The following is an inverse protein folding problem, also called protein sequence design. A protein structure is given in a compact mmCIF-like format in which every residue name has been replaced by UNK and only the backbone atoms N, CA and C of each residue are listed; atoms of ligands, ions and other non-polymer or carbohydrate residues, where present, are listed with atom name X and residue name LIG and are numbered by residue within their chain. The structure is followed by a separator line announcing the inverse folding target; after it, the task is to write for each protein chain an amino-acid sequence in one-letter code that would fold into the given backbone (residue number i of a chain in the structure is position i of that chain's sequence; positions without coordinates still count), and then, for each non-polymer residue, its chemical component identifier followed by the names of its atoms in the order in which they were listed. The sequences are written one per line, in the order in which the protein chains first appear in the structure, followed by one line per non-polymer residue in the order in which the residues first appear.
data_IF_398082308674
#
_entry.id   IF_398082308674
#
_cell.length_a   1.000
_cell.length_b   1.000
_cell.length_c   1.000
_cell.angle_alpha   90.00
_cell.angle_beta   90.00
_cell.angle_gamma   90.00
#
_symmetry.space_group_name_H-M   'P 1'
#
loop_
_entity.id
_entity.type
_entity.pdbx_description
1 polymer ?
#
# COMPACT_ATOMS: atom_id res chain seq x y z
N UNK A 1 1.60 20.41 -0.96
CA UNK A 1 0.16 19.79 -2.09
C UNK A 1 0.67 18.45 -1.25
N UNK A 2 -0.14 17.84 -0.23
CA UNK A 2 0.44 16.34 -0.17
C UNK A 2 -0.39 15.17 -1.19
N UNK A 3 1.01 14.58 -1.84
CA UNK A 3 0.69 13.56 -2.79
C UNK A 3 -0.79 12.20 -2.16
N UNK A 4 -1.63 12.22 -2.89
CA UNK A 4 -2.42 10.95 -2.26
C UNK A 4 -1.73 9.78 -2.26
N UNK A 5 -2.05 9.16 -1.31
CA UNK A 5 -1.23 8.12 -0.79
C UNK A 5 -1.18 7.08 -1.40
N UNK A 6 -3.13 6.96 -1.93
CA UNK A 6 -3.55 6.03 -2.63
C UNK A 6 -2.95 5.98 -3.96
N UNK A 7 -2.16 6.81 -4.51
CA UNK A 7 -1.36 6.68 -6.26
C UNK A 7 -0.15 6.16 -5.99
N UNK A 8 0.45 6.35 -4.58
CA UNK A 8 2.11 6.26 -4.24
C UNK A 8 1.74 4.73 -4.13
N UNK A 9 0.47 3.66 -4.42
CA UNK A 9 1.02 2.17 -3.95
C UNK A 9 1.02 1.86 -5.31
N UNK A 10 0.64 2.86 -6.55
CA UNK A 10 1.16 2.33 -7.54
C UNK A 10 2.63 1.74 -7.97
N UNK A 11 3.43 1.90 -7.11
CA UNK A 11 4.71 2.12 -7.26
C UNK A 11 4.97 0.84 -5.83
N UNK A 12 4.24 0.27 -5.06
CA UNK A 12 4.86 -0.56 -4.01
C UNK A 12 4.88 -1.87 -4.39
N UNK A 13 4.77 -2.30 -5.76
CA UNK A 13 5.40 -4.01 -6.49
C UNK A 13 6.82 -3.58 -6.68
N UNK A 14 7.19 -2.49 -6.84
CA UNK A 14 8.67 -1.75 -7.27
C UNK A 14 9.17 -2.52 -5.36
N UNK A 15 8.70 -1.79 -4.47
CA UNK A 15 8.97 -1.63 -3.34
C UNK A 15 9.41 -3.19 -2.81
N UNK A 16 8.15 -3.89 -3.21
CA UNK A 16 8.25 -4.95 -3.13
C UNK A 16 9.17 -6.22 -3.41
N UNK A 17 9.44 -5.76 -4.76
CA UNK A 17 10.40 -6.18 -5.92
C UNK A 17 11.92 -6.31 -4.85
N UNK A 18 12.13 -4.84 -4.11
CA UNK A 18 13.65 -4.96 -3.35
C UNK A 18 13.36 -5.66 -1.76
N UNK A 19 12.30 -5.32 -1.19
CA UNK A 19 12.51 -5.82 -0.19
C UNK A 19 12.09 -8.05 -0.16
N UNK A 20 12.29 -8.37 -1.13
CA UNK A 20 12.23 -9.92 -1.58
C UNK A 20 13.37 -10.03 -2.16
N UNK A 21 13.89 -9.21 -2.67
CA UNK A 21 15.79 -9.42 -3.02
C UNK A 21 16.18 -9.50 -1.85
N UNK A 22 16.14 -9.27 -0.96
CA UNK A 22 16.94 -9.40 0.34
C UNK A 22 17.74 -10.70 0.70
N UNK A 23 18.70 -11.07 -0.01
CA UNK A 23 19.08 -12.63 0.45
C UNK A 23 19.88 -12.68 2.34
N UNK A 24 19.89 -13.54 2.80
CA UNK A 24 20.25 -13.13 3.96
C UNK A 24 22.14 -13.63 4.27
N UNK A 25 22.43 -13.88 3.00
CA UNK A 25 24.14 -14.34 2.80
C UNK A 25 25.06 -12.93 2.79
N UNK A 26 24.51 -11.73 3.05
CA UNK A 26 24.73 -10.66 3.51
C UNK A 26 25.00 -9.82 4.77
N UNK A 27 26.15 -9.89 5.12
CA UNK A 27 26.36 -9.16 6.93
C UNK A 27 26.14 -8.01 6.97
N UNK A 28 25.77 -7.51 5.81
CA UNK A 28 25.35 -6.00 6.02
C UNK A 28 24.94 -6.04 6.47
N UNK A 29 25.62 -4.48 7.44
CA UNK A 29 24.34 -3.72 8.88
C UNK A 29 24.29 -5.23 10.40
N UNK A 30 25.61 -5.53 10.18
CA UNK A 30 25.17 -6.76 11.23
C UNK A 30 25.19 -5.87 12.81
N UNK A 31 25.97 -5.08 12.99
CA UNK A 31 26.13 -4.54 14.36
C UNK A 31 25.24 -3.77 14.44
N UNK A 32 24.29 -2.80 13.57
CA UNK A 32 23.11 -1.93 13.88
C UNK A 32 22.13 -2.72 14.28
N UNK A 33 22.03 -3.86 13.46
CA UNK A 33 21.28 -4.96 14.18
C UNK A 33 21.30 -5.79 15.29
N UNK A 34 22.43 -6.05 15.68
CA UNK A 34 22.94 -6.60 17.15
C UNK A 34 22.01 -5.45 17.97
N UNK A 35 22.53 -4.29 17.88
CA UNK A 35 21.90 -3.14 18.80
C UNK A 35 20.33 -3.35 18.85
N UNK A 36 19.73 -2.73 17.61
CA UNK A 36 18.52 -2.99 17.48
C UNK A 36 17.38 -4.11 17.94
N UNK A 37 17.83 -5.32 17.74
CA UNK A 37 17.36 -6.95 18.24
C UNK A 37 17.24 -6.51 20.03
N UNK A 38 18.17 -6.19 20.36
CA UNK A 38 18.08 -5.74 22.02
C UNK A 38 17.07 -4.77 22.17
N UNK A 39 16.96 -3.41 21.93
CA UNK A 39 16.01 -2.57 21.76
C UNK A 39 14.40 -3.05 21.21
N UNK A 40 14.57 -3.85 20.46
CA UNK A 40 12.87 -4.31 19.93
C UNK A 40 12.45 -5.55 20.51
N UNK A 41 13.24 -6.47 21.63
CA UNK A 41 13.58 -7.61 21.85
C UNK A 41 11.91 -7.41 22.85
N UNK A 42 11.63 -6.74 23.62
CA UNK A 42 10.35 -6.43 24.05
C UNK A 42 9.13 -6.23 23.36
N UNK A 43 9.09 -5.86 22.30
CA UNK A 43 8.20 -7.45 20.94
C UNK A 43 8.76 -8.06 20.48
N UNK A 44 7.74 -9.15 21.77
CA UNK A 44 7.52 -10.46 21.23
C UNK A 44 7.70 -11.32 19.88
N UNK A 45 7.30 -10.83 19.45
CA UNK A 45 6.59 -11.07 17.86
C UNK A 45 7.63 -10.84 16.78
N UNK A 46 8.18 -9.87 16.94
CA UNK A 46 9.27 -9.13 15.67
C UNK A 46 10.74 -9.51 15.98
N UNK A 47 10.91 -10.92 16.52
CA UNK A 47 12.07 -11.56 16.90
C UNK A 47 12.87 -12.20 15.73
N UNK A 48 12.63 -11.79 15.04
CA UNK A 48 12.98 -12.27 13.42
C UNK A 48 14.24 -11.09 13.03
N UNK A 49 15.24 -11.49 13.58
CA UNK A 49 16.55 -10.46 13.29
C UNK A 49 16.58 -10.33 11.53
N UNK A 50 15.79 -11.09 10.67
CA UNK A 50 15.95 -10.56 9.50
C UNK A 50 15.11 -9.30 9.02
N UNK A 51 14.27 -8.58 10.14
CA UNK A 51 13.40 -7.76 9.69
C UNK A 51 14.60 -6.01 10.37
N UNK A 52 15.22 -6.69 11.14
CA UNK A 52 16.09 -5.14 10.95
C UNK A 52 17.07 -4.97 9.21
N UNK A 53 17.51 -6.32 9.28
CA UNK A 53 18.53 -6.19 8.33
C UNK A 53 17.78 -6.27 6.54
N UNK A 54 16.69 -6.71 6.64
CA UNK A 54 15.88 -6.76 5.21
C UNK A 54 15.37 -4.82 5.47
N UNK A 55 14.70 -4.63 5.89
CA UNK A 55 14.73 -2.96 6.36
C UNK A 55 16.14 -2.50 5.89
N UNK A 56 17.15 -2.27 6.42
CA UNK A 56 18.73 -2.22 6.06
C UNK A 56 18.84 -1.95 4.92
N UNK A 57 18.75 -2.97 4.55
CA UNK A 57 19.32 -3.24 2.60
C UNK A 57 17.95 -2.75 1.63
N UNK A 58 16.59 -2.60 2.01
CA UNK A 58 15.77 -1.67 1.61
C UNK A 58 15.72 -0.27 1.70
N UNK A 59 16.34 0.21 2.75
CA UNK A 59 16.54 1.32 3.07
C UNK A 59 17.56 1.58 2.31
N UNK A 60 19.01 1.28 2.13
CA UNK A 60 19.90 1.35 0.97
C UNK A 60 19.70 1.13 -0.36
N UNK A 61 18.35 0.57 -0.62
CA UNK A 61 18.18 -0.25 -2.43
C UNK A 61 17.46 1.52 -2.66
N UNK A 62 16.62 1.84 -1.39
CA UNK A 62 15.67 3.32 -1.80
C UNK A 62 16.28 4.20 -1.79
N UNK A 63 17.42 4.12 -0.92
CA UNK A 63 18.08 5.71 -1.51
C UNK A 63 19.14 5.54 -2.82
N UNK A 64 19.59 4.87 -3.40
CA UNK A 64 19.95 4.88 -4.61
C UNK A 64 19.30 4.88 -5.63
N UNK A 65 17.82 5.18 -5.14
CA UNK A 65 16.81 5.61 -6.45
C UNK A 65 15.79 6.63 -5.79
N UNK A 66 16.35 7.22 -4.91
CA UNK A 66 14.92 8.21 -3.94
C UNK A 66 14.41 9.27 -4.49
N UNK A 67 15.12 9.59 -6.15
CA UNK A 67 14.39 10.57 -6.68
C UNK A 67 13.15 9.81 -7.14
N UNK A 68 13.19 8.80 -7.46
CA UNK A 68 12.05 7.70 -8.08
C UNK A 68 11.01 7.23 -7.24
N UNK A 69 11.25 7.13 -6.23
CA UNK A 69 10.43 6.34 -5.17
C UNK A 69 10.53 6.17 -3.74
N UNK A 70 11.35 7.25 -3.58
CA UNK A 70 11.82 7.69 -2.04
C UNK A 70 10.67 7.73 -1.11
N UNK A 71 9.99 8.73 -1.43
CA UNK A 71 8.51 8.89 -0.47
C UNK A 71 7.64 7.68 -0.31
N UNK A 72 7.48 6.91 -1.76
CA UNK A 72 6.65 5.59 -1.67
C UNK A 72 7.55 4.64 -1.03
N UNK A 73 8.80 4.39 -0.84
CA UNK A 73 9.04 3.10 -0.53
C UNK A 73 9.35 3.77 1.22
N UNK A 74 9.28 5.39 1.97
CA UNK A 74 9.35 5.36 2.99
C UNK A 74 7.72 4.77 3.31
N UNK A 75 6.69 4.99 2.77
CA UNK A 75 5.79 4.40 2.99
C UNK A 75 5.37 2.63 3.26
N UNK A 76 5.97 2.61 2.25
CA UNK A 76 6.07 1.01 1.72
C UNK A 76 6.80 0.12 2.92
N UNK A 77 7.86 0.61 3.31
CA UNK A 77 8.13 0.05 4.84
C UNK A 77 7.23 -0.12 5.60
N UNK A 78 6.87 0.94 6.33
CA UNK A 78 5.44 1.46 7.26
C UNK A 78 4.49 0.18 6.74
N UNK A 79 4.24 0.40 5.67
CA UNK A 79 3.12 -0.67 5.33
C UNK A 79 3.74 -2.41 5.32
N UNK A 80 4.61 -2.79 4.83
CA UNK A 80 4.96 -3.91 4.91
C UNK A 80 5.69 -4.73 6.76
N UNK A 81 5.73 -3.34 7.31
CA UNK A 81 5.66 -3.75 8.66
C UNK A 81 4.64 -4.08 9.36
N UNK A 82 3.79 -3.19 8.88
CA UNK A 82 2.37 -3.32 9.78
C UNK A 82 1.37 -4.78 8.94
N UNK A 83 1.96 -5.29 7.58
CA UNK A 83 1.28 -6.74 7.22
C UNK A 83 2.21 -7.53 7.42
N UNK A 84 3.79 -7.33 8.07
CA UNK A 84 4.14 -8.41 8.75
C UNK A 84 3.99 -8.60 10.31
N UNK A 85 3.39 -7.72 10.80
CA UNK A 85 2.70 -7.40 12.30
C UNK A 85 1.33 -8.43 12.34
N UNK A 86 0.86 -7.86 11.44
CA UNK A 86 -0.78 -9.59 11.08
C UNK A 86 -1.72 -8.97 11.74
N UNK A 87 -1.74 -7.39 12.34
CA UNK A 87 -3.00 -7.10 13.85
C UNK A 87 -2.12 -7.34 14.37
N UNK A 88 -0.84 -8.22 15.11
CA UNK A 88 -0.62 -8.19 16.82
C UNK A 88 0.36 -7.92 17.10
N UNK A 89 0.71 -6.59 16.10
CA UNK A 89 1.21 -5.18 16.54
C UNK A 89 0.46 -4.02 17.41
N UNK A 90 -0.04 -3.58 17.83
CA UNK A 90 -0.34 -1.87 17.94
C UNK A 90 0.53 -1.20 16.77
N UNK A 91 -0.66 -0.14 16.78
CA UNK A 91 0.10 0.99 15.88
C UNK A 91 1.31 1.76 16.15
N UNK A 92 1.41 1.88 17.59
CA UNK A 92 2.60 2.45 18.25
C UNK A 92 3.66 1.85 18.52
N UNK A 93 3.26 0.57 18.39
CA UNK A 93 5.05 -0.31 18.38
C UNK A 93 5.06 -0.67 16.85
N UNK A 94 4.22 -0.75 16.02
CA UNK A 94 4.98 -0.07 14.33
C UNK A 94 5.81 0.88 14.37
N UNK A 95 5.55 2.26 14.43
CA UNK A 95 5.63 3.79 14.27
C UNK A 95 7.34 3.30 15.00
N UNK A 96 7.17 3.28 16.54
CA UNK A 96 8.45 2.97 17.14
C UNK A 96 9.35 1.88 16.43
N UNK A 97 8.97 1.37 15.53
CA UNK A 97 10.29 0.25 14.92
C UNK A 97 9.80 0.79 13.68
N UNK A 98 9.63 1.48 13.21
CA UNK A 98 9.65 2.33 11.92
C UNK A 98 10.38 2.87 12.16
N UNK A 99 10.36 4.19 13.18
CA UNK A 99 11.16 5.14 13.47
C UNK A 99 12.99 4.92 14.06
N UNK A 100 13.02 3.64 14.65
CA UNK A 100 14.07 2.80 15.12
C UNK A 100 14.93 2.97 13.71
N UNK A 101 14.35 2.17 12.87
CA UNK A 101 15.16 1.55 12.03
C UNK A 101 15.18 2.64 10.73
N UNK A 102 14.99 3.80 10.71
CA UNK A 102 15.41 4.79 9.73
C UNK A 102 15.69 5.07 10.66
N UNK A 103 16.06 5.62 11.69
CA UNK A 103 17.16 6.57 12.75
C UNK A 103 18.68 5.69 12.65
N UNK A 104 18.40 4.36 12.62
CA UNK A 104 19.49 3.39 12.68
C UNK A 104 20.20 3.58 11.25
N UNK A 105 19.40 3.70 9.98
CA UNK A 105 20.00 3.50 9.16
C UNK A 105 20.63 4.98 8.43
N UNK A 106 20.55 5.82 9.16
CA UNK A 106 20.69 7.59 9.22
C UNK A 106 21.84 8.27 9.67
N UNK A 107 21.86 7.50 11.01
CA UNK A 107 23.43 7.47 11.62
C UNK A 107 24.33 6.99 10.53
N UNK A 108 24.44 6.29 10.01
CA UNK A 108 25.56 5.93 9.24
C UNK A 108 25.39 6.34 7.80
N UNK A 109 24.15 6.49 7.41
CA UNK A 109 23.96 7.13 5.42
C UNK A 109 23.41 8.27 5.59
N UNK A 110 23.20 9.32 4.85
CA UNK A 110 22.62 10.48 4.89
C UNK A 110 20.96 10.16 5.08
N UNK A 111 20.21 11.29 5.11
CA UNK A 111 18.68 10.75 5.22
C UNK A 111 17.84 10.28 4.09
N UNK A 112 17.26 9.06 3.98
CA UNK A 112 16.24 8.91 3.47
C UNK A 112 14.89 8.81 3.12
N UNK A 113 13.96 8.74 4.60
CA UNK A 113 13.06 8.88 5.01
C UNK A 113 12.73 10.39 5.75
N UNK A 114 12.07 11.12 5.60
CA UNK A 114 11.98 12.52 6.40
C UNK A 114 11.09 11.75 7.78
N UNK A 115 12.31 11.77 8.66
CA UNK A 115 12.25 11.10 10.16
C UNK A 115 10.70 11.66 10.91
N UNK A 116 9.80 12.97 10.20
CA UNK A 116 8.72 13.23 10.83
C UNK A 116 7.32 13.51 9.78
N UNK A 117 7.90 13.39 8.60
CA UNK A 117 6.37 13.25 8.03
C UNK A 117 5.28 12.38 8.69
N UNK A 118 4.23 12.65 9.10
CA UNK A 118 3.39 12.41 10.10
C UNK A 118 2.71 11.46 9.27
N UNK A 119 3.24 9.71 9.36
CA UNK A 119 2.70 8.49 8.89
C UNK A 119 1.49 8.77 9.74
N UNK A 120 0.52 9.08 9.83
CA UNK A 120 -0.58 9.04 10.51
C UNK A 120 -2.15 7.85 10.26
N UNK A 121 -0.80 7.59 9.38
CA UNK A 121 -1.78 5.79 8.66
C UNK A 121 -2.83 5.28 9.84
N UNK A 122 -4.09 5.06 10.04
CA UNK A 122 -5.22 4.76 10.57
C UNK A 122 -5.23 2.87 10.03
N UNK A 123 -5.41 2.20 10.65
CA UNK A 123 -5.92 0.93 10.43
C UNK A 123 -7.23 0.73 9.30
N UNK A 124 -7.73 1.75 9.14
CA UNK A 124 -8.95 1.91 7.94
C UNK A 124 -8.09 2.40 6.64
N UNK A 125 -7.22 3.32 6.48
CA UNK A 125 -6.28 3.44 5.71
C UNK A 125 -5.49 2.70 5.19
N UNK A 126 -4.93 1.73 6.15
CA UNK A 126 -3.96 0.80 5.67
C UNK A 126 -5.16 -0.54 4.69
N UNK A 127 -6.40 -0.66 5.20
CA UNK A 127 -7.26 -1.76 4.71
C UNK A 127 -7.64 -0.88 3.27
N UNK A 128 -7.73 0.35 3.01
CA UNK A 128 -7.87 0.38 1.64
C UNK A 128 -6.48 0.76 1.04
N UNK A 129 -5.31 0.93 1.48
CA UNK A 129 -4.04 1.02 0.82
C UNK A 129 -4.07 -0.41 0.65
N UNK A 130 -4.36 -1.42 1.26
CA UNK A 130 -4.45 -3.14 0.85
C UNK A 130 -5.62 -3.54 -0.35
N UNK A 131 -6.56 -2.85 -0.18
CA UNK A 131 -7.11 -3.01 -0.83
C UNK A 131 -6.77 -2.68 -2.71
N UNK A 132 -5.60 -1.36 -2.52
CA UNK A 132 -5.65 -0.78 -3.93
C UNK A 132 -4.26 -1.25 -4.25
N UNK A 133 -3.50 -2.09 -3.50
CA UNK A 133 -2.07 -2.97 -3.63
C UNK A 133 -2.78 -4.17 -4.25
N UNK A 134 -3.64 -4.77 -3.45
CA UNK A 134 -4.19 -5.74 -4.46
C UNK A 134 -4.60 -6.47 -5.40
N UNK A 135 -5.11 -4.63 -5.82
CA UNK A 135 -5.74 -4.78 -7.59
C UNK A 135 -4.08 -4.15 -8.10
N UNK A 136 -3.38 -3.79 -7.69
CA UNK A 136 -2.10 -3.44 -8.72
C UNK A 136 -1.53 -5.16 -8.60
N UNK A 137 -0.78 -5.54 -7.85
CA UNK A 137 -0.53 -7.05 -8.15
C UNK A 137 -1.72 -8.07 -8.89
N UNK A 138 -2.50 -8.13 -9.27
CA UNK A 138 -3.56 -8.94 -9.76
C UNK A 138 -3.79 -8.44 -11.31
N UNK A 139 -3.97 -6.77 -11.43
CA UNK A 139 -4.06 -6.16 -12.71
C UNK A 139 -2.29 -6.69 -13.44
N UNK A 140 -1.44 -6.60 -12.94
CA UNK A 140 0.71 -6.26 -12.94
C UNK A 140 1.00 -7.96 -14.19
N UNK A 141 -0.32 -8.87 -13.12
CA UNK A 141 0.01 -10.15 -13.65
C UNK A 141 -0.98 -10.56 -15.07
N UNK A 142 -0.30 -10.07 -16.30
CA UNK A 142 -0.82 -10.88 -17.09
C UNK A 142 -0.82 -11.89 -17.22
N UNK A 143 -2.45 -12.34 -18.07
CA UNK A 143 -2.70 -13.53 -18.58
C UNK A 143 -4.15 -14.18 -16.92
N UNK A 144 -4.21 -12.95 -15.96
CA UNK A 144 -5.47 -13.93 -15.33
C UNK A 144 -6.03 -12.30 -14.75
N UNK A 145 -6.91 -11.87 -15.86
CA UNK A 145 -7.89 -11.19 -15.46
C UNK A 145 -9.14 -11.56 -14.72
N UNK A 146 -9.72 -13.72 -15.00
CA UNK A 146 -10.61 -13.83 -13.95
C UNK A 146 -10.31 -12.92 -12.61
N UNK A 147 -9.17 -13.23 -11.97
CA UNK A 147 -8.33 -13.03 -10.72
C UNK A 147 -8.58 -11.44 -10.62
N UNK A 148 -8.67 -10.74 -11.18
CA UNK A 148 -8.27 -9.14 -11.27
C UNK A 148 -10.19 -8.94 -11.26
N UNK A 149 -11.04 -9.52 -11.65
CA UNK A 149 -12.25 -9.27 -11.98
C UNK A 149 -13.34 -9.56 -10.90
N UNK A 150 -12.61 -10.63 -10.17
CA UNK A 150 -13.23 -11.13 -8.73
C UNK A 150 -12.81 -10.52 -7.59
N UNK A 151 -11.50 -10.29 -7.41
CA UNK A 151 -10.87 -8.96 -6.47
C UNK A 151 -11.45 -7.54 -6.66
N UNK A 152 -11.60 -7.49 -7.94
CA UNK A 152 -12.20 -6.15 -7.96
C UNK A 152 -13.82 -6.44 -7.97
N UNK A 153 -14.50 -6.99 -7.71
CA UNK A 153 -15.79 -7.17 -7.61
C UNK A 153 -15.69 -7.45 -6.17
N UNK A 154 -15.15 -8.12 -4.98
CA UNK A 154 -14.93 -7.83 -3.94
C UNK A 154 -14.88 -6.94 -3.34
N UNK A 155 -13.57 -6.13 -3.29
CA UNK A 155 -13.54 -4.62 -3.24
C UNK A 155 -14.75 -3.61 -3.29
N UNK A 156 -15.12 -3.77 -4.57
CA UNK A 156 -16.34 -2.95 -5.34
C UNK A 156 -17.64 -2.85 -4.09
N UNK A 157 -17.81 -4.35 -3.65
CA UNK A 157 -18.91 -4.23 -2.88
C UNK A 157 -18.26 -4.11 -1.07
N UNK A 158 -17.46 -4.17 -0.93
CA UNK A 158 -17.08 -4.10 0.28
C UNK A 158 -17.14 -2.38 0.49
N UNK A 159 -16.76 -1.24 -0.51
CA UNK A 159 -16.37 -0.26 -0.32
C UNK A 159 -17.63 0.90 -1.13
N UNK A 160 -18.70 -0.02 -1.85
CA UNK A 160 -19.78 0.69 -2.14
C UNK A 160 -20.21 1.82 -1.46
N UNK A 161 -20.88 1.52 -0.57
CA UNK A 161 -20.95 2.41 0.54
C UNK A 161 -20.40 3.79 0.93
N UNK A 162 -19.24 3.58 0.84
CA UNK A 162 -17.89 4.81 1.17
C UNK A 162 -17.79 5.46 0.41
N UNK A 163 -17.65 4.86 -0.89
CA UNK A 163 -17.45 5.60 -1.75
C UNK A 163 -18.64 6.09 -2.51
N UNK A 164 -19.98 5.72 -2.50
CA UNK A 164 -21.70 6.23 -2.77
C UNK A 164 -21.47 7.80 -2.01
N UNK A 165 -21.11 8.07 -0.78
CA UNK A 165 -21.21 9.05 -0.21
C UNK A 165 -20.24 9.74 -0.31
N UNK A 166 -18.97 9.61 -0.72
CA UNK A 166 -17.66 10.40 -1.03
C UNK A 166 -16.84 10.49 0.21
N UNK A 167 -16.80 10.26 1.25
CA UNK A 167 -16.50 10.10 2.24
C UNK A 167 -14.90 10.33 2.61
N UNK A 168 -14.32 9.75 1.55
CA UNK A 168 -12.42 9.75 1.28
C UNK A 168 -12.57 9.50 -0.05
N UNK A 169 -12.81 10.69 -0.64
CA UNK A 169 -12.53 11.22 -1.64
C UNK A 169 -11.62 11.13 -2.77
N UNK A 170 -10.05 10.87 -2.31
CA UNK A 170 -8.85 10.12 -3.00
C UNK A 170 -8.94 8.87 -2.86
N UNK A 171 -9.60 8.38 -2.03
CA UNK A 171 -9.37 6.70 -2.17
C UNK A 171 -10.68 6.46 -3.29
N UNK A 172 -11.86 7.05 -3.47
CA UNK A 172 -12.66 6.41 -4.27
C UNK A 172 -12.07 7.12 -5.36
N UNK A 173 -11.72 8.29 -5.79
CA UNK A 173 -11.55 8.38 -6.84
C UNK A 173 -10.24 7.39 -7.52
N UNK A 174 -9.56 7.05 -7.12
CA UNK A 174 -8.29 6.20 -7.07
C UNK A 174 -9.16 4.55 -7.67
N UNK A 175 -9.89 4.34 -6.75
CA UNK A 175 -11.10 3.00 -6.99
C UNK A 175 -11.75 3.31 -8.39
N UNK A 176 -12.29 4.80 -8.65
CA UNK A 176 -13.28 4.60 -9.59
C UNK A 176 -12.12 4.45 -11.15
N UNK A 177 -11.32 4.64 -11.15
CA UNK A 177 -9.88 4.96 -12.14
C UNK A 177 -10.22 2.91 -12.61
N UNK A 178 -10.34 2.08 -10.87
CA UNK A 178 -10.52 0.58 -11.64
C UNK A 178 -11.19 0.22 -11.76
N UNK A 179 -12.84 0.79 -11.96
CA UNK A 179 -13.76 0.58 -12.20
C UNK A 179 -13.86 0.95 -13.51
N UNK A 180 -13.37 1.75 -14.20
CA UNK A 180 -13.11 2.04 -15.43
C UNK A 180 -12.55 1.17 -16.37
N UNK A 181 -10.94 0.80 -15.63
CA UNK A 181 -10.74 -0.38 -16.32
C UNK A 181 -11.32 -1.56 -16.28
N UNK A 182 -11.87 -2.42 -15.07
CA UNK A 182 -12.69 -3.28 -15.28
C UNK A 182 -14.28 -3.53 -16.20
N UNK A 183 -14.51 -2.10 -16.08
CA UNK A 183 -15.87 -2.37 -17.27
C UNK A 183 -15.51 -2.15 -18.32
N UNK A 184 -14.37 -1.23 -18.94
CA UNK A 184 -13.71 -1.97 -20.18
C UNK A 184 -13.17 -2.88 -21.05
N UNK A 185 -13.00 -3.48 -19.74
CA UNK A 185 -12.35 -4.99 -19.88
C UNK A 185 -13.37 -5.78 -20.56
N UNK A 186 -14.93 -5.63 -19.78
CA UNK A 186 -15.76 -6.56 -19.63
C UNK A 186 -16.39 -5.98 -20.99
N UNK A 187 -16.60 -4.70 -21.01
CA UNK A 187 -17.13 -4.41 -22.54
C UNK A 187 -16.51 -5.44 -23.71
N UNK A 188 -15.13 -5.19 -23.63
CA UNK A 188 -14.09 -6.21 -24.65
C UNK A 188 -13.95 -7.42 -24.65
N UNK A 189 -14.20 -8.14 -23.93
CA UNK A 189 -14.06 -10.03 -23.51
C UNK A 189 -15.66 -10.56 -22.97
N UNK A 190 -16.36 -10.73 -23.97
CA UNK A 190 -17.70 -11.85 -24.22
C UNK A 190 -17.43 -12.72 -23.28
N UNK A 191 -16.41 -13.51 -22.60
CA UNK A 191 -16.58 -14.76 -22.29
C UNK A 191 -16.21 -14.80 -21.03
N UNK A 192 -16.60 -13.28 -20.40
CA UNK A 192 -16.39 -13.21 -18.80
C UNK A 192 -17.92 -12.15 -19.02
N UNK A 193 -18.25 -11.37 -19.40
CA UNK A 193 -19.97 -11.35 -19.39
C UNK A 193 -21.05 -12.02 -18.78
N UNK A 194 -20.56 -13.45 -19.06
CA UNK A 194 -21.75 -14.40 -18.47
C UNK A 194 -21.60 -14.34 -16.79
N UNK A 195 -20.20 -14.26 -16.15
CA UNK A 195 -19.97 -14.01 -14.38
C UNK A 195 -20.04 -12.70 -14.17
N UNK A 196 -19.58 -11.72 -14.63
CA UNK A 196 -19.22 -10.28 -14.22
C UNK A 196 -20.10 -9.29 -14.91
N UNK A 197 -20.68 -8.73 -14.25
CA UNK A 197 -21.90 -7.44 -15.13
C UNK A 197 -20.86 -6.21 -14.89
N UNK A 198 -21.23 -5.44 -15.60
CA UNK A 198 -20.76 -3.75 -15.72
C UNK A 198 -21.16 -3.19 -13.83
N UNK A 199 -19.87 -2.51 -13.67
CA UNK A 199 -20.74 -2.20 -12.16
C UNK A 199 -20.70 -0.27 -12.29
N UNK A 200 -21.71 0.05 -11.65
CA UNK A 200 -22.43 1.24 -12.14
C UNK A 200 -21.22 2.28 -11.01
N UNK A 201 -20.90 3.68 -12.04
CA UNK A 201 -20.19 4.35 -10.97
C UNK A 201 -20.05 4.85 -9.58
N UNK A 202 -19.25 5.10 -8.82
CA UNK A 202 -19.69 5.66 -7.59
C UNK A 202 -20.09 7.21 -7.06
N UNK A 203 -19.90 7.26 -6.24
CA UNK A 203 -20.81 9.25 -6.30
C UNK A 203 -21.91 9.32 -6.55
N UNK A 204 -23.06 8.27 -6.01
CA UNK A 204 -23.85 8.29 -6.94
C UNK A 204 -25.20 9.38 -5.67
N UNK A 205 -24.68 9.74 -5.04
CA UNK A 205 -25.41 10.57 -4.16
C UNK A 205 -25.32 12.21 -4.15
N UNK A 206 -23.88 12.37 -5.09
CA UNK A 206 -23.23 13.32 -5.53
C UNK A 206 -23.79 14.05 -6.69
N UNK A 207 -24.32 13.34 -7.30
CA UNK A 207 -24.93 13.64 -8.95
C UNK A 207 -26.43 14.64 -7.97
N UNK A 208 -26.41 15.91 -8.15
CA UNK A 208 -27.55 16.59 -8.41
C UNK A 208 -28.24 16.44 -10.10
N UNK A 209 -29.22 15.57 -9.21
CA UNK A 209 -30.13 15.34 -11.06
C UNK A 209 -31.22 17.13 -10.48
N UNK A 210 -30.67 17.80 -12.01
CA UNK A 210 -32.10 18.68 -11.77
C UNK A 210 -33.03 17.84 -13.05
N UNK A 211 -34.30 17.85 -12.06
CA UNK A 211 -35.00 17.31 -12.98
C UNK A 211 -36.06 18.72 -13.30
N UNK A 212 -35.97 19.58 -14.90
CA UNK A 212 -36.86 20.26 -15.21
C UNK A 212 -37.91 19.50 -15.47
N UNK A 213 -39.20 19.52 -14.52
CA UNK A 213 -40.64 19.57 -15.16
C UNK A 213 -40.94 20.61 -15.66
N UNK A 214 -40.77 20.77 -17.16
CA UNK A 214 -42.24 21.74 -18.44
C UNK A 214 -43.56 21.25 -18.10
N UNK A 215 -44.18 22.05 -17.45
CA UNK A 215 -45.72 22.12 -17.10
C UNK A 215 -46.68 22.21 -18.64
#
# INVERSE_FOLDING_TARGET
MGRNIYELVKQFSTCQNIIQRYDNQTNKYQNECMDLNQEISQCIKLKDEKICHKSMYYLYEIHKIIYTIGHAGCIYLYYWLYDYCNVKCSKTEIIDIYNELIQKYENINSPVCTRNENINITKDEFERLKDIYNLNIKYGINENYHEYCKEFHNIYVKRKGECDYNTHSDFCNVLEEYLNKYNKYLESENSLKPKYQILPPFKRYNIRAYIDVTL
#
